data_IF_345546457683
#
_entry.id   IF_345546457683
#
_cell.length_a   1.000
_cell.length_b   1.000
_cell.length_c   1.000
_cell.angle_alpha   90.00
_cell.angle_beta   90.00
_cell.angle_gamma   90.00
#
_symmetry.space_group_name_H-M   'P 1'
#
loop_
_entity.id
_entity.type
_entity.pdbx_description
1 polymer ?
#
# COMPACT_ATOMS: atom_id res chain seq x y z
N UNK A 1 -3.77 -3.99 8.88
CA UNK A 1 -3.69 -2.64 7.52
C UNK A 1 -2.43 -1.32 8.31
N UNK A 2 -1.83 -0.48 7.53
CA UNK A 2 -1.03 0.07 7.65
C UNK A 2 -1.12 1.47 7.01
N UNK A 3 -1.18 3.08 7.47
CA UNK A 3 -0.87 3.81 6.77
C UNK A 3 0.34 4.00 6.17
N UNK A 4 0.30 4.70 4.87
CA UNK A 4 1.41 4.80 4.09
C UNK A 4 1.83 6.40 4.49
N UNK A 5 3.34 6.88 4.26
CA UNK A 5 3.87 7.79 4.74
C UNK A 5 4.51 8.60 3.78
N UNK A 6 4.67 9.89 3.49
CA UNK A 6 5.15 10.66 2.77
C UNK A 6 4.57 11.10 1.31
N UNK A 7 5.13 10.88 0.51
CA UNK A 7 3.55 11.35 -0.91
C UNK A 7 2.55 10.28 -0.80
N UNK A 8 2.55 9.73 -0.40
CA UNK A 8 1.19 8.14 -0.49
C UNK A 8 0.74 8.74 1.39
N UNK A 9 0.75 9.53 2.05
CA UNK A 9 0.12 10.25 3.28
C UNK A 9 -1.68 10.25 2.85
N UNK A 10 -2.15 9.13 3.51
CA UNK A 10 -3.89 9.43 3.09
C UNK A 10 -4.04 7.60 2.85
N UNK A 11 -3.18 7.12 2.54
CA UNK A 11 -3.10 5.87 1.59
C UNK A 11 -3.04 4.78 2.53
N UNK A 12 -3.49 3.56 2.80
CA UNK A 12 -3.15 2.47 3.68
C UNK A 12 -3.24 1.41 2.80
N UNK A 13 -2.13 0.44 3.41
CA UNK A 13 -2.22 -1.46 2.82
C UNK A 13 -2.82 -2.28 3.56
N UNK A 14 -3.47 -3.13 2.87
CA UNK A 14 -3.65 -4.07 3.53
C UNK A 14 -3.28 -5.39 2.55
N UNK A 15 -2.96 -6.50 3.03
CA UNK A 15 -2.00 -7.73 2.64
C UNK A 15 -3.14 -8.92 2.66
N UNK A 16 -3.44 -9.41 1.53
CA UNK A 16 -4.16 -10.69 1.58
C UNK A 16 -3.19 -11.61 0.83
N UNK A 17 -3.28 -12.89 1.38
CA UNK A 17 -1.82 -13.68 0.91
C UNK A 17 -0.71 -13.02 0.56
N UNK A 18 -0.29 -12.88 -0.86
CA UNK A 18 0.53 -12.59 -1.36
C UNK A 18 0.54 -11.21 -2.32
N UNK A 19 -1.37 -10.94 -2.10
CA UNK A 19 -0.94 -9.73 -2.66
C UNK A 19 -1.21 -8.27 -1.31
N UNK A 20 -0.98 -7.23 -1.94
CA UNK A 20 -1.26 -6.08 -1.56
C UNK A 20 -2.00 -5.05 -2.14
N UNK A 21 -2.69 -4.59 -1.35
CA UNK A 21 -4.13 -3.83 -1.83
C UNK A 21 -3.43 -1.99 -1.25
N UNK A 22 -3.64 -1.17 -1.81
CA UNK A 22 -3.86 0.28 -1.46
C UNK A 22 -4.56 0.83 -1.74
N UNK A 23 -5.09 1.55 -0.77
CA UNK A 23 -6.45 1.70 -1.01
C UNK A 23 -6.55 3.53 -0.07
N UNK A 24 -7.16 4.81 0.19
CA UNK A 24 -7.75 5.59 0.42
C UNK A 24 -9.50 5.08 1.37
N UNK A 25 -10.07 5.76 2.50
CA UNK A 25 -10.55 5.92 2.89
C UNK A 25 -11.54 6.94 2.59
N UNK A 26 -12.79 7.40 2.73
CA UNK A 26 -13.31 8.63 2.49
C UNK A 26 -14.46 8.09 3.52
N UNK A 27 -14.49 8.53 4.44
CA UNK A 27 -15.26 8.21 5.73
C UNK A 27 -16.51 9.13 5.57
N UNK A 28 -16.75 10.44 5.08
CA UNK A 28 -17.65 10.92 5.00
C UNK A 28 -19.04 10.18 4.22
N UNK A 29 -18.38 9.48 2.92
CA UNK A 29 -19.27 8.44 2.09
C UNK A 29 -19.16 6.99 2.53
N UNK A 30 -18.71 7.29 3.03
CA UNK A 30 -18.45 5.66 3.29
C UNK A 30 -17.49 4.48 2.19
N UNK A 31 -16.41 5.39 1.81
CA UNK A 31 -15.99 4.55 0.62
C UNK A 31 -14.49 4.16 0.57
N UNK A 32 -14.36 3.21 -0.27
CA UNK A 32 -12.92 2.81 0.01
C UNK A 32 -12.49 2.55 -1.95
N UNK A 33 -11.31 3.37 -1.83
CA UNK A 33 -11.17 3.58 -2.93
C UNK A 33 -9.54 2.87 -3.69
N UNK A 34 -9.96 1.94 -4.48
CA UNK A 34 -8.37 0.46 -4.45
C UNK A 34 -7.86 1.36 -6.21
N UNK A 35 -6.49 1.70 -5.36
CA UNK A 35 -5.56 2.47 -6.15
C UNK A 35 -4.27 1.60 -7.12
N UNK A 36 -4.43 0.29 -6.41
CA UNK A 36 -3.63 -0.28 -7.16
C UNK A 36 -4.05 -2.22 -6.19
N UNK A 37 -3.83 -3.18 -6.95
CA UNK A 37 -3.36 -4.90 -6.64
C UNK A 37 -2.37 -5.40 -6.87
N UNK A 38 -1.01 -5.49 -6.34
CA UNK A 38 -0.08 -5.86 -6.82
C UNK A 38 0.57 -7.25 -6.09
N UNK A 39 0.87 -8.44 -6.56
CA UNK A 39 1.82 -9.40 -6.02
C UNK A 39 2.73 -9.37 -5.47
N UNK A 40 2.76 -9.72 -4.43
CA UNK A 40 4.41 -9.75 -3.45
C UNK A 40 4.67 -10.61 -3.91
N UNK A 41 5.72 -10.19 -4.93
CA UNK A 41 6.87 -11.22 -4.78
C UNK A 41 8.27 -10.58 -4.57
N UNK A 42 7.95 -9.54 -4.46
CA UNK A 42 9.56 -8.55 -3.84
C UNK A 42 9.31 -7.12 -3.25
N UNK A 43 8.25 -6.89 -2.66
CA UNK A 43 8.20 -5.24 -1.85
C UNK A 43 8.16 -5.80 -0.29
N UNK A 44 8.88 -6.81 -0.05
CA UNK A 44 9.36 -6.37 1.26
C UNK A 44 11.58 -6.56 0.94
N UNK A 45 11.39 -6.10 -0.16
CA UNK A 45 12.96 -5.57 -0.01
C UNK A 45 12.83 -4.73 1.00
N UNK A 46 13.92 -4.94 1.98
CA UNK A 46 14.09 -4.42 3.36
C UNK A 46 14.67 -2.94 2.86
N UNK A 47 14.47 -1.74 3.27
CA UNK A 47 15.09 -0.42 2.67
C UNK A 47 16.32 -0.51 2.56
N UNK A 48 16.92 -1.37 2.78
CA UNK A 48 18.42 -1.04 1.94
C UNK A 48 18.97 -1.95 0.42
N UNK A 49 18.01 -2.32 0.11
CA UNK A 49 17.69 -3.06 -1.66
C UNK A 49 17.40 -2.15 -2.29
N UNK A 50 16.41 -0.81 -2.12
CA UNK A 50 15.42 0.39 -2.76
C UNK A 50 16.65 1.66 -3.91
N UNK A 51 18.09 1.24 -3.10
CA UNK A 51 18.43 2.89 -3.33
C UNK A 51 19.99 2.20 -4.62
N UNK A 52 19.98 1.16 -4.67
CA UNK A 52 21.15 0.75 -5.66
C UNK A 52 20.63 0.35 -7.12
N UNK A 53 19.63 1.10 -7.68
CA UNK A 53 20.33 0.89 -9.68
C UNK A 53 19.95 2.71 -9.50
#
# INVERSE_FOLDING_TARGET
MKALKGDYAGYYRYRIGDYRVIYSIEDEVVRVFVVAITRSRFAIAHRSEVYER
#
